data_IF_143645654554
#
_entry.id   IF_143645654554
#
_cell.length_a   1.000
_cell.length_b   1.000
_cell.length_c   1.000
_cell.angle_alpha   90.00
_cell.angle_beta   90.00
_cell.angle_gamma   90.00
#
_symmetry.space_group_name_H-M   'P 1'
#
loop_
_entity.id
_entity.type
_entity.pdbx_description
1 polymer ?
#
# COMPACT_ATOMS: atom_id res chain seq x y z
N UNK A 1 -4.75 19.01 14.89
CA UNK A 1 -3.19 19.91 14.78
C UNK A 1 -3.01 18.09 15.09
N UNK A 2 -2.08 17.57 14.25
CA UNK A 2 -1.13 17.90 13.05
C UNK A 2 -1.33 16.38 12.32
N UNK A 3 -1.24 15.90 10.90
CA UNK A 3 -1.01 16.68 9.52
C UNK A 3 -1.44 15.65 8.33
N UNK A 4 -1.53 16.11 7.36
CA UNK A 4 -1.63 15.06 6.02
C UNK A 4 -0.38 14.19 6.57
N UNK A 5 -1.04 13.20 6.66
CA UNK A 5 -0.25 11.38 6.23
C UNK A 5 0.76 12.24 4.59
N UNK A 6 1.99 11.82 4.64
CA UNK A 6 2.60 12.04 3.39
C UNK A 6 3.52 13.27 2.89
N UNK A 7 3.49 14.01 3.81
CA UNK A 7 4.23 15.66 3.53
C UNK A 7 6.37 15.29 3.62
N UNK A 8 6.05 14.21 5.18
CA UNK A 8 7.45 14.13 4.91
C UNK A 8 8.62 12.57 5.36
N UNK A 9 7.55 11.75 3.95
CA UNK A 9 7.82 10.26 4.04
C UNK A 9 8.03 9.69 5.65
N UNK A 10 7.87 9.92 6.51
CA UNK A 10 7.60 9.12 7.93
C UNK A 10 6.25 8.98 8.53
N UNK A 11 5.94 7.89 8.78
CA UNK A 11 4.88 7.37 9.30
C UNK A 11 4.83 7.45 11.15
N UNK A 12 4.07 8.30 11.78
CA UNK A 12 4.56 8.41 13.59
C UNK A 12 3.05 7.57 14.41
N UNK A 13 3.49 7.62 14.97
CA UNK A 13 2.25 7.13 16.69
C UNK A 13 1.21 6.84 16.47
N UNK A 14 0.93 8.23 15.95
CA UNK A 14 -0.69 9.04 15.61
C UNK A 14 -1.00 8.96 14.31
N UNK A 15 -0.37 8.71 12.86
CA UNK A 15 -0.66 8.22 11.91
C UNK A 15 -0.62 6.80 10.95
N UNK A 16 -0.22 5.88 12.44
CA UNK A 16 -0.18 4.42 12.37
C UNK A 16 -1.15 3.70 12.13
N UNK A 17 -2.64 4.18 12.44
CA UNK A 17 -3.84 3.26 12.58
C UNK A 17 -4.70 3.62 11.17
N UNK A 18 -4.06 4.17 10.35
CA UNK A 18 -4.71 4.42 9.07
C UNK A 18 -4.16 5.08 7.89
N UNK A 19 -3.20 4.51 7.01
CA UNK A 19 -2.15 4.42 6.38
C UNK A 19 -2.71 4.08 4.79
N UNK A 20 -3.18 5.40 4.23
CA UNK A 20 -3.58 5.31 2.62
C UNK A 20 -2.56 5.01 1.60
N UNK A 21 -2.59 3.90 0.74
CA UNK A 21 -1.57 3.99 -0.17
C UNK A 21 -2.28 4.09 -1.79
N UNK A 22 -1.60 4.86 -1.89
CA UNK A 22 -1.96 4.76 -3.66
C UNK A 22 -0.84 4.51 -4.56
N UNK A 23 -1.53 3.86 -5.86
CA UNK A 23 -0.30 3.85 -6.74
C UNK A 23 -0.97 3.69 -8.39
N UNK A 24 0.18 3.60 -9.34
CA UNK A 24 -0.23 3.61 -10.53
C UNK A 24 1.14 2.98 -11.70
N UNK A 25 0.49 2.40 -12.81
CA UNK A 25 0.99 1.53 -13.29
C UNK A 25 0.60 -0.34 -13.48
N UNK A 26 0.05 -0.04 -12.92
CA UNK A 26 -1.12 -1.60 -12.72
C UNK A 26 -1.49 -2.05 -14.51
N UNK A 27 -1.84 -3.04 -15.00
CA UNK A 27 -2.71 -2.87 -16.34
C UNK A 27 -4.24 -2.80 -15.75
N UNK A 28 -5.07 -2.42 -17.04
CA UNK A 28 -6.45 -2.11 -16.63
C UNK A 28 -7.20 -3.16 -15.89
N UNK A 29 -7.56 -2.91 -15.35
CA UNK A 29 -8.57 -4.39 -14.23
C UNK A 29 -7.60 -4.89 -13.55
N UNK A 30 -6.05 -4.54 -13.40
CA UNK A 30 -5.22 -6.20 -12.55
C UNK A 30 -5.50 -6.01 -11.26
N UNK A 31 -5.51 -7.41 -10.43
CA UNK A 31 -5.20 -7.18 -9.29
C UNK A 31 -3.93 -7.06 -8.63
N UNK A 32 -3.83 -5.78 -7.59
CA UNK A 32 -2.81 -5.32 -7.21
C UNK A 32 -2.34 -5.77 -5.83
N UNK A 33 -1.71 -6.44 -5.36
CA UNK A 33 -1.16 -7.35 -4.03
C UNK A 33 -0.25 -6.08 -3.58
N UNK A 34 -0.59 -5.33 -2.23
CA UNK A 34 0.49 -4.35 -1.53
C UNK A 34 1.03 -4.46 -0.74
N UNK A 35 2.23 -4.98 -0.36
CA UNK A 35 2.34 -5.58 1.14
C UNK A 35 3.51 -4.16 2.22
N UNK A 36 2.99 -4.01 2.81
CA UNK A 36 3.72 -2.77 3.75
C UNK A 36 4.65 -4.26 4.99
N UNK A 37 5.88 -3.70 5.47
CA UNK A 37 6.82 -4.01 6.26
C UNK A 37 7.90 -3.26 7.19
N UNK A 38 7.91 -3.56 8.41
CA UNK A 38 8.98 -2.81 9.24
C UNK A 38 10.62 -3.65 8.87
N UNK A 39 10.54 -5.23 8.24
CA UNK A 39 11.39 -5.79 8.71
C UNK A 39 10.86 -7.00 9.18
N UNK A 40 10.08 -6.42 10.60
CA UNK A 40 10.03 -7.89 11.51
C UNK A 40 8.45 -8.01 11.49
N UNK A 41 7.76 -7.17 11.05
CA UNK A 41 6.14 -7.01 11.09
C UNK A 41 5.32 -6.75 9.62
N UNK A 42 4.77 -7.70 8.92
CA UNK A 42 4.70 -7.52 7.56
C UNK A 42 2.68 -7.42 7.61
N UNK A 43 2.12 -6.70 6.78
CA UNK A 43 0.76 -6.57 6.09
C UNK A 43 0.80 -6.71 5.03
N UNK A 44 -0.48 -7.16 4.49
CA UNK A 44 -0.60 -7.38 3.12
C UNK A 44 -2.86 -7.15 2.52
N UNK A 45 -2.22 -6.84 1.60
CA UNK A 45 -3.69 -6.15 0.99
C UNK A 45 -3.70 -6.15 -0.35
N UNK A 46 -5.20 -6.64 -0.90
CA UNK A 46 -5.22 -6.54 -2.40
C UNK A 46 -6.30 -5.92 -2.47
N UNK A 47 -6.17 -4.84 -4.17
CA UNK A 47 -6.93 -4.39 -4.65
C UNK A 47 -6.98 -4.32 -5.97
N UNK A 48 -8.53 -3.69 -7.12
CA UNK A 48 -8.33 -3.66 -8.03
C UNK A 48 -7.70 -2.79 -8.63
N UNK A 49 -7.19 -1.86 -9.52
CA UNK A 49 -6.62 -1.50 -10.36
C UNK A 49 -8.17 -0.74 -11.15
N UNK A 50 -7.89 0.52 -11.53
CA UNK A 50 -8.86 0.96 -12.20
C UNK A 50 -8.60 1.00 -13.38
N UNK A 51 -9.70 1.24 -14.83
CA UNK A 51 -9.81 1.45 -16.33
C UNK A 51 -8.22 1.78 -16.81
N UNK A 52 -7.63 2.78 -16.10
CA UNK A 52 -6.42 3.36 -16.31
C UNK A 52 -4.82 3.26 -15.66
N UNK A 53 -5.05 2.10 -14.92
CA UNK A 53 -4.19 1.98 -14.39
C UNK A 53 -3.81 2.33 -12.83
N UNK A 54 -4.49 2.99 -12.49
CA UNK A 54 -4.39 3.57 -11.04
C UNK A 54 -4.95 2.51 -9.95
N UNK A 55 -4.89 2.84 -8.50
CA UNK A 55 -5.08 2.21 -7.81
C UNK A 55 -4.95 2.73 -6.24
N UNK A 56 -5.79 2.20 -5.11
CA UNK A 56 -6.07 2.41 -3.78
C UNK A 56 -5.93 2.06 -2.67
N UNK A 57 -5.55 1.82 -1.72
CA UNK A 57 -6.62 0.78 -0.56
C UNK A 57 -7.19 1.61 0.55
N UNK A 58 -7.95 2.42 -0.41
CA UNK A 58 -9.02 2.89 0.39
C UNK A 58 -10.17 1.92 0.84
N UNK A 59 -10.68 2.34 2.09
CA UNK A 59 -11.65 1.91 2.98
C UNK A 59 -11.03 0.50 3.73
N UNK A 60 -9.85 0.16 3.08
CA UNK A 60 -8.77 -1.02 3.91
C UNK A 60 -8.00 -0.27 4.68
N UNK A 61 -7.50 0.78 4.48
CA UNK A 61 -5.88 1.01 5.32
C UNK A 61 -5.37 0.18 5.57
N UNK A 62 -3.93 0.53 5.39
CA UNK A 62 -2.70 -0.59 6.65
C UNK A 62 -2.86 0.12 8.35
N UNK A 63 -3.22 -0.38 9.20
CA UNK A 63 -2.63 -0.39 10.34
C UNK A 63 -1.48 -1.04 10.92
N UNK A 64 -0.37 -0.18 10.97
CA UNK A 64 0.75 -0.41 11.29
C UNK A 64 1.09 -0.04 12.40
N UNK A 65 0.39 -0.02 13.47
CA UNK A 65 0.38 0.46 14.91
C UNK A 65 1.21 -0.75 15.80
N UNK A 66 0.90 -1.87 15.27
CA UNK A 66 2.09 -3.11 16.30
C UNK A 66 3.68 -2.83 15.18
N UNK A 67 3.68 -2.05 14.62
CA UNK A 67 4.76 -2.08 13.63
C UNK A 67 5.48 -1.60 14.75
N UNK A 68 7.02 -2.11 14.61
CA UNK A 68 8.10 -1.13 15.34
C UNK A 68 8.11 0.25 14.71
N UNK A 69 9.00 1.32 15.50
CA UNK A 69 9.11 2.42 14.76
C UNK A 69 10.35 2.55 13.97
N UNK A 70 10.68 2.87 12.90
CA UNK A 70 11.58 2.76 12.05
C UNK A 70 11.24 3.02 10.21
N UNK A 71 12.07 2.51 9.20
CA UNK A 71 11.49 2.58 7.72
C UNK A 71 10.51 2.03 7.74
N UNK A 72 9.95 1.98 7.15
CA UNK A 72 8.51 0.65 6.44
C UNK A 72 8.99 0.75 4.78
N UNK A 73 9.11 -0.67 4.41
CA UNK A 73 9.57 -0.84 3.54
C UNK A 73 7.89 -1.11 2.48
N UNK A 74 7.48 -0.37 1.32
CA UNK A 74 6.49 -1.05 0.63
C UNK A 74 7.00 -1.99 -0.41
N UNK A 75 6.18 -2.55 -0.94
CA UNK A 75 6.07 -3.61 -2.59
C UNK A 75 4.58 -4.03 -3.08
N UNK A 76 4.43 -3.50 -3.93
CA UNK A 76 3.13 -3.82 -5.00
C UNK A 76 3.48 -4.44 -5.83
N UNK A 77 2.70 -5.72 -6.51
CA UNK A 77 3.04 -6.46 -7.71
C UNK A 77 1.45 -6.69 -8.27
N UNK A 78 1.29 -6.62 -9.57
CA UNK A 78 0.16 -6.89 -9.94
C UNK A 78 0.27 -8.05 -10.73
N UNK A 79 -1.20 -8.91 -10.39
CA UNK A 79 -1.48 -9.94 -11.44
C UNK A 79 -2.36 -9.88 -12.38
N UNK A 80 -2.25 -10.33 -13.91
CA UNK A 80 -3.56 -9.85 -14.75
C UNK A 80 -4.61 -11.44 -14.79
N UNK A 81 -5.21 -11.02 -15.80
CA UNK A 81 -6.69 -12.51 -15.60
C UNK A 81 -5.67 -13.45 -16.17
N UNK A 82 -4.50 -12.97 -17.23
CA UNK A 82 -4.13 -14.41 -17.50
C UNK A 82 -3.15 -15.07 -16.45
N UNK A 83 -2.91 -14.55 -15.42
CA UNK A 83 -1.93 -14.95 -14.32
C UNK A 83 -0.35 -14.57 -14.71
N UNK A 84 -0.11 -13.94 -15.26
CA UNK A 84 1.48 -13.29 -15.20
C UNK A 84 1.59 -11.87 -13.84
N UNK A 85 2.66 -12.10 -13.49
CA UNK A 85 2.97 -10.83 -12.41
C UNK A 85 3.90 -9.84 -12.51
N UNK A 86 4.24 -8.76 -12.50
CA UNK A 86 4.78 -7.83 -12.94
C UNK A 86 4.87 -7.06 -11.14
N UNK A 87 6.04 -6.14 -11.17
CA UNK A 87 5.47 -4.45 -10.43
C UNK A 87 4.52 -3.76 -10.62
N UNK A 88 3.85 -3.24 -10.11
CA UNK A 88 2.83 -2.39 -10.36
C UNK A 88 3.39 -0.87 -10.13
#
# INVERSE_FOLDING_TARGET
>A
MTTPIEVDGRINAVEDGSVLITGSGAEANASVSVTISDGGNNQSRTVTADGSGAWTISGSEFDVSSFNNGTLTLSATQSDAAGNTSSA
#
